data_IF_730458436974
#
_entry.id   IF_730458436974
#
_cell.length_a   1.000
_cell.length_b   1.000
_cell.length_c   1.000
_cell.angle_alpha   90.00
_cell.angle_beta   90.00
_cell.angle_gamma   90.00
#
_symmetry.space_group_name_H-M   'P 1'
#
loop_
_entity.id
_entity.type
_entity.pdbx_description
1 polymer ?
#
# COMPACT_ATOMS: atom_id res chain seq x y z
N UNK A 1 9.72 27.38 -3.29
CA UNK A 1 10.71 27.28 -2.69
C UNK A 1 10.42 26.53 -1.11
N UNK A 2 10.89 25.36 -0.51
CA UNK A 2 11.49 24.70 0.43
C UNK A 2 11.31 25.62 1.66
N UNK A 3 10.41 25.32 2.27
CA UNK A 3 11.19 26.50 3.95
C UNK A 3 12.51 25.78 4.27
N UNK A 4 12.88 26.50 5.31
CA UNK A 4 14.27 26.16 6.08
C UNK A 4 14.19 25.25 6.91
N UNK A 5 13.14 24.95 7.07
CA UNK A 5 12.43 24.48 8.44
C UNK A 5 12.51 22.74 8.06
N UNK A 6 11.80 22.47 6.50
CA UNK A 6 11.60 21.04 6.08
C UNK A 6 13.35 21.13 5.60
N UNK A 7 14.55 21.27 5.50
CA UNK A 7 15.81 21.11 5.26
C UNK A 7 16.39 20.60 6.00
N UNK A 8 16.19 21.00 7.32
CA UNK A 8 16.61 20.59 8.77
C UNK A 8 16.46 19.18 8.98
N UNK A 9 15.53 18.73 8.26
CA UNK A 9 14.88 16.98 8.38
C UNK A 9 15.63 16.24 7.44
N UNK A 10 16.20 16.69 6.36
CA UNK A 10 16.80 16.45 5.23
C UNK A 10 18.63 15.87 5.09
N UNK A 11 19.15 15.07 4.33
CA UNK A 11 20.48 15.00 5.01
C UNK A 11 20.63 15.86 3.34
N UNK A 12 22.03 16.06 3.31
CA UNK A 12 22.37 17.20 2.00
C UNK A 12 22.06 16.61 0.84
N UNK A 13 22.32 15.45 0.63
CA UNK A 13 22.05 14.84 -0.43
C UNK A 13 20.78 14.75 -0.87
N UNK A 14 19.68 14.36 -0.13
CA UNK A 14 18.17 14.32 0.13
C UNK A 14 17.63 15.11 -0.49
N UNK A 15 18.38 16.59 0.65
CA UNK A 15 17.78 18.24 0.22
C UNK A 15 18.25 18.62 -1.23
N UNK A 16 19.40 18.13 -1.80
CA UNK A 16 19.93 18.33 -3.46
C UNK A 16 18.83 16.87 -4.27
N UNK A 17 18.55 15.71 -3.90
CA UNK A 17 17.57 15.20 -4.52
C UNK A 17 16.17 15.47 -4.93
N UNK A 18 15.71 16.59 -3.97
CA UNK A 18 14.18 16.72 -4.15
C UNK A 18 14.62 18.30 -5.08
N UNK A 19 15.47 18.59 -4.60
CA UNK A 19 15.67 20.16 -6.03
C UNK A 19 15.92 19.70 -7.50
N UNK A 20 16.90 18.76 -7.49
CA UNK A 20 16.65 17.75 -8.82
C UNK A 20 15.01 17.27 -9.04
N UNK A 21 14.86 16.38 -8.52
CA UNK A 21 13.21 16.04 -8.29
C UNK A 21 12.27 17.48 -8.81
N UNK A 22 12.34 18.26 -8.68
CA UNK A 22 11.08 19.47 -9.21
C UNK A 22 11.75 19.76 -10.02
N UNK A 23 13.29 19.88 -10.35
CA UNK A 23 13.51 20.51 -11.91
C UNK A 23 12.74 19.19 -12.85
N UNK A 24 12.56 18.18 -12.74
CA UNK A 24 12.38 16.99 -13.51
C UNK A 24 13.27 16.26 -13.70
N UNK A 25 14.76 16.40 -13.32
CA UNK A 25 16.01 15.65 -13.62
C UNK A 25 15.76 14.33 -13.79
N UNK A 26 16.08 13.37 -14.60
CA UNK A 26 15.89 11.73 -14.60
C UNK A 26 16.56 11.23 -14.29
N UNK A 27 18.06 11.57 -14.34
CA UNK A 27 19.29 10.91 -13.82
C UNK A 27 19.93 11.98 -13.17
N UNK A 28 20.74 11.04 -12.20
CA UNK A 28 21.54 12.18 -11.30
C UNK A 28 23.47 11.97 -11.98
N UNK A 29 24.36 12.77 -12.19
CA UNK A 29 25.57 12.84 -12.64
C UNK A 29 25.98 11.14 -11.53
N UNK A 30 27.13 10.91 -11.72
CA UNK A 30 28.20 10.32 -11.18
C UNK A 30 28.40 10.43 -9.68
N UNK A 31 28.58 9.23 -9.11
CA UNK A 31 29.02 9.22 -7.63
C UNK A 31 30.47 10.68 -7.56
N UNK A 32 30.97 10.12 -7.97
CA UNK A 32 32.31 11.10 -8.27
C UNK A 32 32.15 13.04 -8.22
N UNK A 33 31.12 12.99 -9.51
CA UNK A 33 30.76 14.32 -9.81
C UNK A 33 29.57 15.00 -8.30
N UNK A 34 28.88 14.29 -8.26
CA UNK A 34 27.99 14.22 -6.72
C UNK A 34 29.07 14.59 -5.83
N UNK A 35 29.76 14.05 -5.39
CA UNK A 35 30.44 14.13 -4.39
C UNK A 35 31.68 15.25 -4.20
N UNK A 36 31.79 15.98 -5.27
CA UNK A 36 32.54 17.56 -5.50
C UNK A 36 31.43 18.46 -5.74
N UNK A 37 30.10 18.13 -6.09
CA UNK A 37 29.33 19.08 -6.09
C UNK A 37 29.00 19.39 -4.61
N UNK A 38 28.74 18.56 -3.74
CA UNK A 38 28.56 18.52 -2.29
C UNK A 38 29.25 18.75 -1.30
N UNK A 39 30.56 18.53 -2.20
CA UNK A 39 31.67 18.70 -0.86
C UNK A 39 31.79 17.71 0.05
N UNK A 40 31.25 16.01 -0.46
CA UNK A 40 30.48 14.97 0.49
C UNK A 40 31.61 13.95 0.04
N UNK A 41 32.50 12.94 0.89
CA UNK A 41 33.10 11.72 0.59
C UNK A 41 32.04 10.74 -0.08
N UNK A 42 32.99 10.14 -1.19
CA UNK A 42 32.02 8.96 -1.75
C UNK A 42 31.62 7.85 -1.11
N UNK A 43 31.81 7.54 0.36
CA UNK A 43 31.56 6.96 1.29
C UNK A 43 30.36 7.35 1.48
N UNK A 44 29.92 8.47 2.48
CA UNK A 44 29.10 9.40 3.08
C UNK A 44 28.11 9.15 1.44
N UNK A 45 28.51 9.88 0.72
CA UNK A 45 27.09 9.45 -0.04
C UNK A 45 26.64 8.47 -0.52
N UNK A 46 27.72 7.53 -0.57
CA UNK A 46 26.96 6.17 -0.75
C UNK A 46 26.18 5.39 -0.01
N UNK A 47 26.24 6.05 1.32
CA UNK A 47 25.62 5.90 2.48
C UNK A 47 23.88 5.92 2.62
N UNK A 48 23.97 7.43 2.22
CA UNK A 48 22.93 8.41 1.76
C UNK A 48 22.01 7.94 0.96
N UNK A 49 22.99 7.62 -0.18
CA UNK A 49 22.41 6.83 -1.39
C UNK A 49 21.12 5.69 -1.20
N UNK A 50 21.84 4.65 -0.03
CA UNK A 50 20.82 3.57 0.29
C UNK A 50 19.46 3.94 1.03
N UNK A 51 20.41 5.30 1.97
CA UNK A 51 19.03 5.66 1.87
C UNK A 51 17.44 5.98 1.32
N UNK A 52 18.20 6.80 0.19
CA UNK A 52 17.47 7.35 -1.04
C UNK A 52 16.43 6.04 -2.19
N UNK A 53 17.65 5.55 -2.18
CA UNK A 53 17.27 4.01 -3.06
C UNK A 53 16.16 3.35 -2.22
N UNK A 54 16.61 2.89 -0.52
CA UNK A 54 15.20 2.22 0.43
C UNK A 54 14.14 2.87 0.62
N UNK A 55 13.78 4.41 0.58
CA UNK A 55 12.55 4.95 0.35
C UNK A 55 12.10 5.28 -1.42
N UNK A 56 13.03 4.92 -1.83
CA UNK A 56 11.98 4.51 -2.61
C UNK A 56 12.27 5.81 -4.15
N UNK A 57 13.41 6.67 -4.03
CA UNK A 57 13.33 8.44 -4.50
C UNK A 57 14.17 7.66 -5.59
N UNK A 58 15.03 7.02 -5.23
CA UNK A 58 15.89 6.63 -6.91
C UNK A 58 16.37 4.97 -6.70
N UNK A 59 16.66 4.61 -8.30
CA UNK A 59 16.83 3.32 -8.56
C UNK A 59 18.39 3.80 -9.10
N UNK A 60 19.06 2.68 -8.82
CA UNK A 60 20.70 2.58 -9.06
C UNK A 60 21.39 1.37 -9.93
N UNK A 61 21.11 1.27 -11.61
CA UNK A 61 21.21 0.24 -12.55
C UNK A 61 23.13 0.13 -12.77
N UNK A 62 23.31 -0.80 -12.23
CA UNK A 62 24.93 -0.89 -13.23
C UNK A 62 25.07 -0.04 -14.55
N UNK A 63 26.10 0.73 -15.19
CA UNK A 63 26.19 1.41 -16.54
C UNK A 63 25.12 2.10 -16.98
N UNK A 64 23.82 2.06 -16.16
CA UNK A 64 22.47 3.26 -16.70
C UNK A 64 22.69 4.23 -15.48
N UNK A 65 23.49 4.08 -14.30
CA UNK A 65 23.88 5.37 -13.47
C UNK A 65 22.12 5.36 -12.12
N UNK A 66 22.25 6.72 -11.99
CA UNK A 66 21.56 6.97 -10.70
C UNK A 66 20.00 7.44 -11.71
N UNK A 67 19.07 6.61 -11.05
CA UNK A 67 17.86 7.49 -11.80
C UNK A 67 16.90 7.66 -10.69
N UNK A 68 16.45 9.31 -10.73
CA UNK A 68 15.36 9.52 -9.89
C UNK A 68 13.83 8.92 -10.19
N UNK A 69 13.78 8.53 -9.14
CA UNK A 69 12.50 8.43 -8.99
C UNK A 69 10.78 9.25 -8.92
N UNK A 70 9.25 8.76 -9.54
CA UNK A 70 8.31 9.43 -8.66
C UNK A 70 8.39 9.38 -7.33
N UNK A 71 7.87 10.05 -6.47
CA UNK A 71 7.42 10.43 -5.14
C UNK A 71 6.81 9.29 -5.30
N UNK A 72 7.12 8.17 -4.22
CA UNK A 72 5.64 6.95 -3.79
C UNK A 72 6.05 6.97 -1.88
N UNK A 73 5.18 6.77 -1.58
CA UNK A 73 4.99 6.50 0.24
C UNK A 73 5.45 4.66 0.52
N UNK A 74 4.92 3.81 -0.46
CA UNK A 74 4.80 2.79 -0.32
C UNK A 74 6.61 1.96 0.16
N UNK A 75 7.30 2.57 -0.30
CA UNK A 75 8.87 1.85 0.01
C UNK A 75 9.67 1.89 1.21
N UNK A 76 8.92 3.16 1.84
CA UNK A 76 9.03 3.67 2.97
C UNK A 76 8.42 2.97 4.25
N UNK A 77 7.36 3.31 4.06
CA UNK A 77 6.00 2.36 4.96
C UNK A 77 6.22 0.82 5.00
N UNK A 78 6.63 0.01 3.68
CA UNK A 78 6.82 -1.28 3.62
C UNK A 78 7.90 -1.69 4.45
N UNK A 79 8.79 -1.36 4.18
CA UNK A 79 9.94 -1.54 4.93
C UNK A 79 10.02 -1.37 6.64
N UNK A 80 9.82 0.03 6.88
CA UNK A 80 9.21 -0.21 8.38
C UNK A 80 7.92 -1.25 8.98
N UNK A 81 6.60 -1.27 8.28
CA UNK A 81 6.36 -2.23 8.41
C UNK A 81 6.70 -3.67 8.69
N UNK A 82 7.12 -3.88 7.56
CA UNK A 82 8.06 -5.67 7.58
C UNK A 82 8.86 -5.66 8.85
N UNK A 83 9.79 -4.62 9.12
CA UNK A 83 10.68 -4.76 10.52
C UNK A 83 9.43 -4.96 11.51
N UNK A 84 8.91 -3.91 11.92
CA UNK A 84 7.46 -4.09 12.84
C UNK A 84 7.18 -5.28 12.90
N UNK A 85 6.59 -6.01 12.54
CA UNK A 85 5.62 -7.30 11.93
C UNK A 85 7.03 -8.44 12.32
N UNK A 86 7.80 -8.06 11.71
CA UNK A 86 9.08 -8.98 12.06
C UNK A 86 9.43 -8.92 13.36
N UNK A 87 9.46 -8.42 13.95
CA UNK A 87 9.48 -8.06 15.97
C UNK A 87 8.61 -8.50 16.79
N UNK A 88 7.06 -8.31 16.31
CA UNK A 88 5.98 -8.23 17.26
C UNK A 88 4.91 -8.24 15.85
N UNK A 89 4.26 -9.72 15.78
CA UNK A 89 2.91 -9.48 14.99
C UNK A 89 1.55 -8.63 15.11
N UNK A 90 1.62 -8.70 16.36
CA UNK A 90 0.73 -7.62 16.72
C UNK A 90 0.32 -6.60 16.25
N UNK A 91 1.69 -5.52 15.61
CA UNK A 91 2.01 -4.20 15.16
C UNK A 91 1.00 -4.48 13.60
N UNK A 92 1.29 -5.80 13.01
CA UNK A 92 0.66 -5.72 11.70
C UNK A 92 -1.42 -5.51 12.12
N UNK A 93 -1.69 -6.28 13.20
CA UNK A 93 -3.43 -5.80 13.48
C UNK A 93 -3.41 -4.42 14.13
N UNK A 94 -1.99 -3.96 14.95
CA UNK A 94 -2.23 -2.28 14.87
C UNK A 94 -2.93 -1.50 12.95
N UNK A 95 -1.92 -2.42 12.29
CA UNK A 95 -1.73 -1.68 10.90
C UNK A 95 -2.60 -1.70 10.03
N UNK A 96 -3.14 -3.14 10.47
CA UNK A 96 -4.76 -3.49 9.91
C UNK A 96 -6.22 -2.53 10.56
N UNK A 97 -5.77 -2.15 11.83
CA UNK A 97 -7.07 -1.36 12.20
C UNK A 97 -6.50 0.05 11.84
N UNK A 98 -5.11 0.57 11.42
CA UNK A 98 -5.31 2.07 10.85
C UNK A 98 -5.05 2.20 9.26
N UNK A 99 -5.49 0.81 8.39
CA UNK A 99 -6.23 0.99 7.21
C UNK A 99 -7.59 1.20 7.36
N UNK A 100 -8.30 0.10 8.12
CA UNK A 100 -9.75 0.07 8.12
C UNK A 100 -10.00 1.81 8.81
N UNK A 101 -9.56 2.20 9.37
CA UNK A 101 -10.24 3.64 9.33
C UNK A 101 -9.30 4.64 8.13
N UNK A 102 -8.44 4.47 7.61
CA UNK A 102 -8.33 5.36 6.41
C UNK A 102 -9.02 4.99 5.26
N UNK A 103 -9.46 4.13 5.19
CA UNK A 103 -10.52 3.45 4.04
C UNK A 103 -12.22 3.84 4.28
N UNK A 104 -12.47 4.08 5.62
CA UNK A 104 -13.93 4.28 5.97
C UNK A 104 -13.43 5.71 6.19
N UNK A 105 -12.34 6.21 6.42
CA UNK A 105 -13.08 7.76 5.94
C UNK A 105 -12.51 8.54 4.93
N UNK A 106 -12.04 8.23 3.77
CA UNK A 106 -11.89 8.18 2.41
C UNK A 106 -13.04 7.50 1.38
N UNK A 107 -13.86 6.63 2.01
CA UNK A 107 -14.92 5.83 1.10
C UNK A 107 -15.82 6.99 0.30
N UNK A 108 -16.41 7.88 1.19
CA UNK A 108 -17.29 8.73 -0.01
C UNK A 108 -16.28 9.57 -1.18
N UNK A 109 -15.32 10.03 -0.62
CA UNK A 109 -14.25 10.88 -1.87
C UNK A 109 -13.70 10.01 -2.37
N UNK A 110 -13.66 8.57 -2.10
CA UNK A 110 -13.15 7.83 -3.31
C UNK A 110 -14.16 6.99 -4.04
N UNK A 111 -15.56 6.44 -3.60
CA UNK A 111 -16.27 6.20 -4.56
C UNK A 111 -16.76 7.34 -5.52
N UNK A 112 -16.84 8.86 -5.10
CA UNK A 112 -17.76 9.32 -5.86
C UNK A 112 -17.01 9.77 -6.53
N UNK A 113 -15.21 9.62 -7.02
CA UNK A 113 -14.62 10.03 -8.21
C UNK A 113 -14.65 8.65 -8.92
N UNK A 114 -15.47 7.73 -9.14
CA UNK A 114 -15.25 6.45 -9.65
C UNK A 114 -15.69 6.43 -11.10
N UNK A 115 -15.43 6.18 -12.18
CA UNK A 115 -15.70 6.04 -13.29
C UNK A 115 -16.27 4.79 -13.72
N UNK A 116 -17.26 4.85 -14.70
CA UNK A 116 -17.74 3.31 -15.74
C UNK A 116 -16.95 2.41 -15.77
N UNK A 117 -15.84 2.52 -16.31
CA UNK A 117 -14.68 2.02 -16.49
C UNK A 117 -14.32 1.31 -14.87
N UNK A 118 -14.31 2.26 -13.90
CA UNK A 118 -13.99 1.44 -12.45
C UNK A 118 -14.76 0.72 -12.48
N UNK A 119 -16.42 1.03 -12.69
CA UNK A 119 -17.20 0.09 -12.06
C UNK A 119 -16.86 -1.46 -12.75
N UNK A 120 -16.68 -1.04 -14.10
CA UNK A 120 -16.82 -2.96 -14.85
C UNK A 120 -15.56 -3.34 -14.18
N UNK A 121 -14.62 -3.01 -13.95
CA UNK A 121 -13.07 -3.41 -13.54
C UNK A 121 -13.56 -4.25 -11.86
N UNK A 122 -13.95 -3.41 -11.27
CA UNK A 122 -14.75 -3.63 -9.79
C UNK A 122 -15.74 -5.00 -9.74
N UNK A 123 -16.93 -5.25 -11.00
CA UNK A 123 -16.86 -6.14 -11.31
C UNK A 123 -15.99 -7.15 -11.61
N UNK A 124 -15.62 -7.16 -12.66
CA UNK A 124 -14.57 -8.15 -13.12
C UNK A 124 -13.60 -8.95 -11.93
N UNK A 125 -13.33 -7.98 -10.74
CA UNK A 125 -12.49 -8.85 -9.74
C UNK A 125 -13.05 -9.17 -9.07
N UNK A 126 -14.51 -8.74 -8.46
CA UNK A 126 -15.66 -10.00 -7.61
C UNK A 126 -16.08 -11.33 -8.95
N UNK A 127 -16.06 -11.12 -9.82
CA UNK A 127 -15.91 -12.70 -10.73
C UNK A 127 -14.82 -12.77 -10.77
N UNK A 128 -13.70 -12.46 -11.30
CA UNK A 128 -12.72 -13.83 -10.80
C UNK A 128 -12.39 -14.06 -9.38
N UNK A 129 -12.61 -13.28 -8.29
CA UNK A 129 -13.35 -14.48 -6.95
C UNK A 129 -14.06 -15.30 -6.88
N UNK A 130 -14.96 -15.03 -7.41
CA UNK A 130 -15.92 -16.09 -7.03
C UNK A 130 -15.53 -16.79 -7.91
N UNK A 131 -15.15 -17.12 -8.89
CA UNK A 131 -14.53 -18.55 -9.60
C UNK A 131 -13.86 -19.00 -9.31
N UNK A 132 -12.64 -18.20 -8.14
CA UNK A 132 -11.43 -18.92 -7.55
C UNK A 132 -12.00 -19.56 -6.09
N UNK A 133 -13.01 -19.05 -5.59
CA UNK A 133 -13.76 -19.91 -4.74
C UNK A 133 -14.74 -21.10 -4.78
N UNK A 134 -15.13 -20.73 -6.19
CA UNK A 134 -16.09 -22.11 -6.68
C UNK A 134 -15.61 -23.09 -7.35
N UNK A 135 -13.71 -23.10 -7.17
CA UNK A 135 -12.97 -24.10 -7.92
C UNK A 135 -12.65 -25.11 -7.13
N UNK A 136 -12.64 -26.50 -7.67
CA UNK A 136 -11.86 -27.62 -6.97
C UNK A 136 -10.07 -27.76 -7.15
N UNK A 137 -9.24 -27.77 -6.54
CA UNK A 137 -9.41 -27.30 -5.23
C UNK A 137 -9.67 -25.57 -4.98
N UNK A 138 -10.61 -25.75 -3.69
CA UNK A 138 -10.69 -23.73 -3.26
C UNK A 138 -9.41 -23.50 -3.42
N UNK A 139 -9.51 -21.86 -4.79
CA UNK A 139 -8.41 -20.80 -4.75
C UNK A 139 -8.92 -19.85 -4.22
N UNK A 140 -7.78 -19.63 -2.94
CA UNK A 140 -8.42 -17.85 -1.97
C UNK A 140 -7.96 -17.11 -2.85
N UNK A 141 -8.82 -15.67 -3.33
CA UNK A 141 -8.57 -15.06 -4.16
C UNK A 141 -8.04 -14.08 -3.35
N UNK A 142 -6.48 -14.01 -3.38
CA UNK A 142 -5.80 -12.95 -2.28
C UNK A 142 -5.28 -11.58 -3.62
N UNK A 143 -5.38 -12.29 -4.85
CA UNK A 143 -4.77 -10.67 -5.73
C UNK A 143 -5.99 -10.20 -5.90
N UNK A 144 -6.99 -10.79 -6.19
CA UNK A 144 -8.63 -9.99 -6.13
C UNK A 144 -9.05 -9.43 -4.89
N UNK A 145 -8.71 -9.42 -3.43
CA UNK A 145 -8.62 -8.98 -2.55
C UNK A 145 -7.50 -7.80 -2.36
N UNK A 146 -6.29 -7.52 -3.03
CA UNK A 146 -5.90 -6.81 -2.77
C UNK A 146 -6.23 -5.47 -3.91
N UNK A 147 -5.91 -6.20 -5.19
CA UNK A 147 -6.96 -5.56 -6.03
C UNK A 147 -7.98 -4.46 -5.66
N UNK A 148 -8.67 -5.17 -5.57
CA UNK A 148 -10.19 -4.25 -4.58
C UNK A 148 -10.08 -2.92 -4.09
N UNK A 149 -9.76 -3.61 -3.40
CA UNK A 149 -9.27 -2.12 -2.05
C UNK A 149 -8.29 -1.11 -3.13
N UNK A 150 -7.27 -1.50 -3.83
CA UNK A 150 -6.34 -0.54 -4.36
C UNK A 150 -7.23 0.17 -5.28
N UNK A 151 -8.26 -0.76 -6.05
CA UNK A 151 -9.15 -0.15 -7.22
C UNK A 151 -10.28 1.26 -6.93
N UNK A 152 -10.41 0.65 -5.91
CA UNK A 152 -11.85 1.73 -5.18
C UNK A 152 -10.84 2.84 -4.37
N UNK A 153 -9.62 3.04 -4.50
CA UNK A 153 -9.37 4.10 -3.57
C UNK A 153 -8.12 4.67 -4.91
N UNK A 154 -8.18 4.08 -5.77
CA UNK A 154 -7.14 4.80 -7.11
C UNK A 154 -7.16 5.96 -7.35
N UNK A 155 -8.40 6.89 -7.43
CA UNK A 155 -8.58 7.97 -8.14
C UNK A 155 -8.67 9.33 -6.90
N UNK A 156 -8.40 9.02 -5.60
CA UNK A 156 -7.97 9.82 -4.64
C UNK A 156 -7.21 10.83 -4.54
N UNK A 157 -6.16 10.29 -5.48
CA UNK A 157 -4.59 11.35 -5.70
C UNK A 157 -3.88 11.42 -4.84
N UNK A 158 -3.68 10.77 -4.02
CA UNK A 158 -3.32 10.47 -2.40
C UNK A 158 -1.79 9.69 -2.35
N UNK A 159 -1.01 9.69 -2.57
CA UNK A 159 0.11 9.08 -2.45
C UNK A 159 0.24 8.41 -1.17
N UNK A 160 0.08 9.00 -0.01
CA UNK A 160 -0.22 8.35 1.18
C UNK A 160 -1.60 7.37 1.43
N UNK A 161 -2.04 7.95 1.22
CA UNK A 161 -3.31 6.55 1.33
C UNK A 161 -2.91 5.11 0.83
N UNK A 162 -2.83 5.56 -1.06
CA UNK A 162 -2.38 4.39 -1.79
C UNK A 162 -0.87 3.62 -0.89
N UNK A 163 -0.29 4.37 -0.49
CA UNK A 163 1.18 3.39 -0.07
C UNK A 163 0.93 2.81 1.07
N UNK A 164 -0.08 3.74 1.87
CA UNK A 164 -0.48 2.32 3.11
C UNK A 164 -1.56 1.31 2.88
N UNK A 165 -2.22 1.05 1.84
CA UNK A 165 -3.22 0.42 1.35
C UNK A 165 -1.87 -0.43 0.76
N UNK A 166 -1.41 -0.36 -0.26
CA UNK A 166 -0.18 -1.14 -0.65
C UNK A 166 0.69 -1.78 -0.05
N UNK A 167 0.84 -1.05 1.10
CA UNK A 167 2.35 -1.60 2.34
C UNK A 167 1.50 -2.66 3.09
N UNK A 168 0.10 -2.60 3.11
CA UNK A 168 -0.54 -3.51 3.99
C UNK A 168 -0.28 -4.91 3.09
N UNK A 169 -0.84 -4.44 2.19
CA UNK A 169 -0.89 -6.00 0.93
C UNK A 169 0.70 -6.83 0.85
N UNK A 170 1.38 -5.74 0.67
CA UNK A 170 2.82 -6.44 0.73
C UNK A 170 3.38 -7.30 2.26
N UNK A 171 2.80 -7.00 2.86
CA UNK A 171 3.23 -7.77 4.73
C UNK A 171 2.29 -8.83 4.53
N UNK A 172 0.78 -8.41 3.96
CA UNK A 172 -0.28 -9.52 4.35
C UNK A 172 0.43 -10.54 3.92
N UNK A 173 0.61 -10.66 2.01
CA UNK A 173 1.05 -11.94 1.98
C UNK A 173 2.17 -12.42 1.89
N UNK A 174 3.50 -11.60 2.92
CA UNK A 174 4.52 -11.90 3.42
C UNK A 174 4.29 -13.01 4.71
N UNK A 175 3.31 -12.68 6.05
CA UNK A 175 3.09 -13.19 6.64
C UNK A 175 2.48 -14.37 6.86
N UNK A 176 1.84 -14.57 5.34
CA UNK A 176 1.42 -16.10 5.22
C UNK A 176 -0.11 -16.25 6.12
N UNK A 177 -1.11 -15.29 6.30
CA UNK A 177 -2.32 -15.13 6.95
C UNK A 177 -2.97 -16.27 5.63
N UNK A 178 -2.73 -16.61 4.51
CA UNK A 178 -3.06 -17.39 3.47
C UNK A 178 -3.14 -19.09 4.24
N UNK A 179 -2.75 -19.43 5.37
CA UNK A 179 -3.29 -20.78 5.57
C UNK A 179 -4.57 -20.94 6.35
N UNK A 180 -5.16 -22.12 5.43
CA UNK A 180 -6.32 -22.61 5.45
C UNK A 180 -7.64 -21.85 6.32
N UNK A 181 -8.48 -20.91 5.37
CA UNK A 181 -9.96 -20.39 6.28
C UNK A 181 -11.14 -21.31 5.57
N UNK A 182 -11.76 -21.52 7.07
CA UNK A 182 -12.83 -22.24 6.48
C UNK A 182 -13.61 -21.30 5.74
N UNK A 183 -14.20 -22.38 4.32
CA UNK A 183 -15.18 -21.82 3.15
C UNK A 183 -16.05 -20.90 3.14
N UNK A 184 -16.74 -20.76 4.50
CA UNK A 184 -17.74 -20.26 4.90
C UNK A 184 -17.43 -18.63 5.46
N UNK A 185 -16.10 -18.95 5.98
CA UNK A 185 -16.24 -17.45 6.31
C UNK A 185 -14.84 -16.51 5.10
N UNK A 186 -13.98 -17.32 4.23
CA UNK A 186 -14.04 -16.59 2.59
C UNK A 186 -15.17 -16.06 2.18
N UNK A 187 -15.95 -16.79 2.32
CA UNK A 187 -17.78 -16.76 0.88
C UNK A 187 -18.33 -15.79 1.86
N UNK A 188 -18.52 -15.42 2.87
CA UNK A 188 -18.99 -13.96 3.86
C UNK A 188 -18.04 -12.76 3.81
N UNK A 189 -16.70 -12.90 3.61
CA UNK A 189 -15.80 -11.71 2.98
C UNK A 189 -16.16 -11.71 1.96
N UNK A 190 -16.69 -12.14 0.66
CA UNK A 190 -16.74 -12.00 -0.45
C UNK A 190 -18.09 -11.10 -1.11
N UNK A 191 -19.44 -11.77 0.07
CA UNK A 191 -20.67 -11.38 0.09
C UNK A 191 -20.73 -9.91 0.51
N UNK A 192 -19.71 -9.27 1.00
CA UNK A 192 -19.37 -7.90 1.60
C UNK A 192 -18.39 -7.12 0.66
N UNK A 193 -17.89 -7.68 0.22
CA UNK A 193 -16.95 -7.38 -0.87
C UNK A 193 -18.17 -6.86 -2.41
N UNK A 194 -19.03 -7.80 -2.64
CA UNK A 194 -19.82 -7.80 -3.64
C UNK A 194 -21.00 -6.83 -3.23
N UNK A 195 -21.35 -6.51 -1.96
CA UNK A 195 -22.46 -5.52 -1.77
C UNK A 195 -21.85 -4.10 -1.77
N UNK A 196 -20.58 -4.32 -1.64
CA UNK A 196 -19.20 -2.65 -1.58
C UNK A 196 -19.55 -2.53 -3.17
N UNK A 197 -19.41 -3.39 -3.99
CA UNK A 197 -19.32 -2.98 -5.46
C UNK A 197 -20.64 -3.08 -6.05
N UNK A 198 -21.91 -3.50 -6.28
CA UNK A 198 -23.43 -3.39 -6.23
C UNK A 198 -23.98 -1.74 -5.65
N UNK A 199 -23.15 -1.44 -4.52
CA UNK A 199 -23.95 -0.16 -3.61
C UNK A 199 -22.77 0.96 -4.88
N UNK A 200 -21.57 0.36 -5.30
CA UNK A 200 -20.90 1.77 -6.01
C UNK A 200 -21.43 1.75 -7.05
N UNK A 201 -21.81 0.52 -7.61
CA UNK A 201 -22.03 0.72 -8.70
C UNK A 201 -23.52 0.91 -9.34
N UNK A 202 -24.07 1.21 -8.30
CA UNK A 202 -25.37 2.02 -8.22
C UNK A 202 -25.61 3.37 -7.50
N UNK A 203 -24.62 3.82 -7.26
CA UNK A 203 -24.77 5.30 -6.46
C UNK A 203 -24.91 5.12 -4.95
N UNK A 204 -24.97 3.74 -4.49
CA UNK A 204 -25.99 3.63 -3.21
C UNK A 204 -24.67 3.90 -2.02
N UNK A 205 -24.15 5.13 -2.02
CA UNK A 205 -22.60 5.08 -1.14
C UNK A 205 -23.02 4.28 -0.01
N UNK A 206 -23.95 4.90 0.88
CA UNK A 206 -24.00 5.16 2.27
C UNK A 206 -24.09 3.33 2.38
N UNK A 207 -25.53 2.48 1.70
CA UNK A 207 -25.01 0.97 1.98
C UNK A 207 -23.64 0.52 1.39
N UNK A 208 -22.95 0.97 0.38
CA UNK A 208 -21.37 0.56 0.36
C UNK A 208 -20.67 1.06 1.55
N UNK A 209 -20.98 2.12 2.16
CA UNK A 209 -20.07 2.12 3.51
C UNK A 209 -20.23 0.97 4.56
N UNK A 210 -21.62 1.06 4.83
CA UNK A 210 -22.24 0.42 6.04
C UNK A 210 -21.46 -1.39 5.46
N UNK A 211 -21.17 -2.06 4.17
CA UNK A 211 -20.92 -3.66 3.68
C UNK A 211 -19.76 -3.40 3.84
N UNK A 212 -18.46 -1.84 4.31
CA UNK A 212 -17.30 -1.57 4.05
C UNK A 212 -17.03 -1.84 5.80
N UNK A 213 -17.89 -1.22 6.64
CA UNK A 213 -17.81 -1.23 7.72
C UNK A 213 -17.60 -2.89 8.70
N UNK A 214 -19.10 -3.32 7.98
CA UNK A 214 -19.07 -5.04 8.33
C UNK A 214 -18.05 -5.75 7.81
N UNK A 215 -17.62 -5.64 6.91
CA UNK A 215 -16.54 -6.25 5.90
C UNK A 215 -15.17 -6.43 7.41
N UNK A 216 -14.84 -5.09 7.72
CA UNK A 216 -13.52 -4.53 8.80
C UNK A 216 -14.25 -5.14 10.03
N UNK A 217 -15.14 -5.41 10.18
CA UNK A 217 -15.42 -6.31 11.59
C UNK A 217 -15.32 -7.68 11.49
N UNK A 218 -15.67 -8.31 10.64
CA UNK A 218 -15.54 -9.52 10.11
C UNK A 218 -14.00 -9.96 10.50
N UNK A 219 -12.62 -9.03 9.97
CA UNK A 219 -11.63 -9.50 10.15
C UNK A 219 -11.33 -9.37 11.17
N UNK A 220 -11.67 -8.27 12.14
CA UNK A 220 -11.47 -8.21 13.38
C UNK A 220 -11.80 -9.17 14.83
N UNK A 221 -12.85 -9.29 14.45
CA UNK A 221 -13.52 -10.58 15.08
C UNK A 221 -12.74 -11.88 14.71
N UNK A 222 -12.51 -12.24 13.58
CA UNK A 222 -11.40 -13.51 13.13
C UNK A 222 -10.13 -13.59 13.78
N UNK A 223 -9.40 -12.37 14.11
CA UNK A 223 -7.89 -12.33 14.26
C UNK A 223 -8.18 -11.85 15.81
N UNK A 224 -8.83 -11.87 16.72
CA UNK A 224 -9.17 -11.94 17.78
C UNK A 224 -9.36 -13.45 18.27
N UNK A 225 -10.39 -14.06 17.83
CA UNK A 225 -10.63 -15.55 18.02
C UNK A 225 -9.32 -16.31 17.51
N UNK A 226 -8.33 -15.87 16.75
CA UNK A 226 -7.49 -16.45 16.38
C UNK A 226 -6.18 -15.98 17.41
N UNK A 227 -6.21 -14.79 18.10
CA UNK A 227 -5.16 -14.66 19.39
C UNK A 227 -5.80 -15.90 20.47
N UNK A 228 -6.88 -16.24 20.63
CA UNK A 228 -7.26 -17.03 21.80
C UNK A 228 -6.61 -18.35 21.60
N UNK A 229 -6.57 -18.82 20.77
CA UNK A 229 -6.26 -20.28 20.12
C UNK A 229 -5.02 -20.52 19.77
N UNK A 230 -4.02 -19.55 20.31
CA UNK A 230 -2.69 -19.89 19.59
C UNK A 230 -1.60 -19.98 21.40
N UNK A 231 -2.81 -20.15 22.22
CA UNK A 231 -2.05 -20.22 23.69
C UNK A 231 -2.35 -21.94 24.07
N UNK A 232 -2.41 -23.10 23.28
CA UNK A 232 -2.09 -24.30 23.64
C UNK A 232 -0.59 -25.22 22.54
#
# INVERSE_FOLDING_TARGET
MTSQAIQNHLSDFLSFLAKESVKGTEYLPSLNELSSALDMSVSRLREELQVARAMGLVEVKPRVGIKCLPYSFTPSVSKSLAFAVSTNNELFRQFSDFRSHVEASYWYQAVSNLTEDDHYELNQIILQAQRKLKSDPIQIPHEEHRQLHLAIYRRLDNVFVLGILESYWDIYEAVGLNVFEDQKYLERVWDYHQQMVDSITNNDFLSGYQALIAHMDLLFQRDQENSLIRFE
#
